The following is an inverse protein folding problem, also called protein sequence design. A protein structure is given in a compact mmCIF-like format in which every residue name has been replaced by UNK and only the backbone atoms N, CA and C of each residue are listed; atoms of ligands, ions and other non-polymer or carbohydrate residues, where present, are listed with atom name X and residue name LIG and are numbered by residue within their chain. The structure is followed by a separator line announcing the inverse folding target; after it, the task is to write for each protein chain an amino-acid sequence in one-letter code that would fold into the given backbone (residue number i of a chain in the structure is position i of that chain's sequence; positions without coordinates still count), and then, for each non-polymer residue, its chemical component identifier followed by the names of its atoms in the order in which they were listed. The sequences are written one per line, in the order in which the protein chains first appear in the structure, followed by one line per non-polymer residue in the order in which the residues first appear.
data_IF_325555950267
#
_entry.id   IF_325555950267
#
_cell.length_a   1.000
_cell.length_b   1.000
_cell.length_c   1.000
_cell.angle_alpha   90.00
_cell.angle_beta   90.00
_cell.angle_gamma   90.00
#
_symmetry.space_group_name_H-M   'P 1'
#
loop_
_entity.id
_entity.type
_entity.pdbx_description
1 polymer ?
#
# COMPACT_ATOMS: atom_id res chain seq x y z
N UNK A 1 -17.40 47.27 -24.67
CA UNK A 1 -16.62 46.07 -24.75
C UNK A 1 -15.82 46.78 -22.96
N UNK A 2 -15.07 47.83 -23.58
CA UNK A 2 -14.57 48.39 -22.18
C UNK A 2 -15.22 48.29 -20.63
N UNK A 3 -15.94 47.91 -20.66
CA UNK A 3 -16.95 47.43 -19.36
C UNK A 3 -16.75 46.60 -18.98
N UNK A 4 -16.97 45.15 -19.70
CA UNK A 4 -16.29 44.01 -19.68
C UNK A 4 -15.05 43.64 -19.61
N UNK A 5 -14.05 44.66 -20.03
CA UNK A 5 -12.57 44.44 -20.07
C UNK A 5 -12.54 44.84 -18.53
N UNK A 6 -13.00 45.91 -18.02
CA UNK A 6 -12.97 46.67 -16.83
C UNK A 6 -13.29 45.45 -15.90
N UNK A 7 -14.35 45.29 -16.03
CA UNK A 7 -15.09 44.05 -15.06
C UNK A 7 -14.24 42.57 -14.53
N UNK A 8 -13.45 42.02 -15.76
CA UNK A 8 -12.88 40.72 -16.08
C UNK A 8 -11.40 41.36 -15.06
N UNK A 9 -10.83 42.35 -15.49
CA UNK A 9 -9.29 42.98 -14.91
C UNK A 9 -9.84 43.23 -13.66
N UNK A 10 -10.39 43.40 -12.67
CA UNK A 10 -10.97 43.32 -11.53
C UNK A 10 -11.11 42.10 -11.17
N UNK A 11 -11.86 41.29 -11.26
CA UNK A 11 -11.91 39.85 -10.91
C UNK A 11 -10.38 39.10 -10.81
N UNK A 12 -10.18 39.31 -12.05
CA UNK A 12 -8.81 39.08 -11.50
C UNK A 12 -7.59 39.34 -10.67
N UNK A 13 -7.97 40.68 -10.82
CA UNK A 13 -6.86 41.40 -9.51
C UNK A 13 -6.85 41.29 -8.47
N UNK A 14 -8.55 41.10 -8.16
CA UNK A 14 -8.94 40.41 -7.08
C UNK A 14 -8.17 38.85 -6.48
N UNK A 15 -7.76 38.36 -8.08
CA UNK A 15 -6.66 36.75 -7.31
C UNK A 15 -5.67 36.75 -7.42
N UNK A 16 -4.77 38.44 -7.24
CA UNK A 16 -3.78 38.55 -7.50
C UNK A 16 -2.85 38.77 -8.79
N UNK A 17 -3.82 37.72 -9.63
CA UNK A 17 -3.75 37.69 -11.17
C UNK A 17 -3.74 39.05 -12.06
N UNK A 18 -2.72 39.59 -12.84
CA UNK A 18 -2.42 40.56 -13.40
C UNK A 18 -2.94 40.41 -15.13
N UNK A 19 -3.61 40.99 -15.20
CA UNK A 19 -4.34 40.99 -17.20
C UNK A 19 -3.69 42.14 -17.64
N UNK A 20 -3.36 42.01 -18.80
CA UNK A 20 -2.80 43.13 -19.94
C UNK A 20 -3.52 42.76 -21.18
N UNK A 21 -4.46 43.67 -21.83
CA UNK A 21 -4.97 43.26 -22.75
C UNK A 21 -3.76 43.42 -24.00
N UNK A 22 -4.55 42.33 -24.74
CA UNK A 22 -3.09 42.16 -26.35
C UNK A 22 -4.33 42.97 -27.41
N UNK A 23 -3.45 44.41 -27.16
CA UNK A 23 -4.45 45.45 -27.91
C UNK A 23 -3.70 45.53 -29.11
N UNK A 24 -4.34 45.55 -30.36
CA UNK A 24 -4.29 45.58 -31.83
C UNK A 24 -3.45 44.20 -32.12
N UNK A 25 -3.66 43.15 -31.42
CA UNK A 25 -2.90 41.72 -31.49
C UNK A 25 -4.27 40.77 -30.68
N UNK A 26 -5.75 41.13 -31.06
CA UNK A 26 -6.73 40.25 -30.04
C UNK A 26 -6.73 39.33 -31.22
N UNK A 27 -6.69 38.94 -32.10
CA UNK A 27 -7.13 37.90 -33.14
C UNK A 27 -5.66 36.54 -32.57
N UNK A 28 -4.43 37.23 -32.30
CA UNK A 28 -3.64 36.21 -31.98
C UNK A 28 -3.76 36.09 -30.56
N UNK A 29 -3.99 36.65 -29.79
CA UNK A 29 -4.43 36.37 -28.67
C UNK A 29 -5.44 35.42 -28.17
N UNK A 30 -6.82 35.19 -29.36
CA UNK A 30 -8.23 34.35 -29.13
C UNK A 30 -6.81 33.07 -29.57
N UNK A 31 -6.49 33.31 -30.98
CA UNK A 31 -5.84 31.74 -31.16
C UNK A 31 -4.62 30.83 -30.56
N UNK A 32 -3.87 31.80 -29.66
CA UNK A 32 -3.26 31.49 -28.61
C UNK A 32 -4.02 31.21 -27.41
N UNK A 33 -5.02 31.10 -26.89
CA UNK A 33 -6.07 30.83 -25.70
C UNK A 33 -6.41 29.13 -26.38
N UNK A 34 -6.72 29.19 -27.75
CA UNK A 34 -7.54 28.07 -28.14
C UNK A 34 -6.63 26.74 -28.30
N UNK A 35 -7.45 25.31 -27.81
CA UNK A 35 -6.71 24.03 -27.54
C UNK A 35 -6.09 23.40 -28.95
N UNK A 36 -5.55 24.61 -29.75
CA UNK A 36 -5.24 24.23 -31.08
C UNK A 36 -3.39 24.19 -30.93
N UNK A 37 -2.60 23.81 -29.70
CA UNK A 37 -1.51 23.82 -29.39
C UNK A 37 -0.57 25.04 -30.48
N UNK A 38 -0.70 26.61 -30.48
CA UNK A 38 -0.29 27.23 -31.29
C UNK A 38 -0.80 28.25 -30.18
N UNK A 39 0.81 28.88 -29.74
CA UNK A 39 1.10 30.43 -29.12
C UNK A 39 1.47 31.29 -30.57
N UNK A 40 0.57 32.18 -31.12
CA UNK A 40 0.91 33.36 -31.74
C UNK A 40 1.28 34.06 -31.04
N UNK A 41 1.27 34.49 -29.67
CA UNK A 41 1.47 35.87 -29.14
C UNK A 41 3.00 35.72 -28.46
N UNK A 42 3.33 34.36 -28.15
CA UNK A 42 4.89 34.24 -27.73
C UNK A 42 5.54 34.94 -26.17
N UNK A 43 4.39 35.57 -25.74
CA UNK A 43 4.42 35.88 -24.24
C UNK A 43 5.12 35.09 -23.35
N UNK A 44 6.13 34.88 -22.65
CA UNK A 44 6.68 34.45 -22.00
C UNK A 44 6.86 34.57 -20.44
N UNK A 45 6.49 33.94 -19.59
CA UNK A 45 7.20 34.51 -18.00
C UNK A 45 7.86 33.09 -17.81
N UNK A 46 8.72 33.40 -16.92
CA UNK A 46 9.91 32.00 -15.91
C UNK A 46 8.82 32.10 -14.40
N UNK A 47 8.82 31.04 -14.63
CA UNK A 47 8.18 30.06 -13.62
C UNK A 47 9.52 29.29 -12.68
N UNK A 48 8.90 29.16 -11.59
CA UNK A 48 9.59 28.01 -10.72
C UNK A 48 9.32 26.93 -11.35
N UNK A 49 9.81 25.70 -11.96
CA UNK A 49 9.40 24.10 -11.91
C UNK A 49 8.11 24.02 -11.06
N UNK A 50 8.19 24.23 -9.92
CA UNK A 50 7.40 23.56 -8.83
C UNK A 50 6.00 24.32 -9.12
N UNK A 51 5.83 25.64 -9.75
CA UNK A 51 4.65 26.28 -9.51
C UNK A 51 4.21 25.79 -11.31
N UNK A 52 4.95 25.43 -12.12
CA UNK A 52 4.44 24.81 -13.32
C UNK A 52 3.99 23.54 -12.67
N UNK A 53 4.78 22.70 -11.91
CA UNK A 53 4.40 21.72 -12.22
C UNK A 53 2.61 21.39 -11.37
N UNK A 54 2.06 22.43 -10.94
CA UNK A 54 0.89 23.00 -9.59
C UNK A 54 -0.05 23.16 -11.11
N UNK A 55 0.97 23.42 -12.28
CA UNK A 55 -0.77 24.38 -13.29
C UNK A 55 -1.05 22.75 -14.40
N UNK A 56 0.07 21.88 -13.97
CA UNK A 56 -0.80 20.88 -14.74
C UNK A 56 -2.13 20.30 -14.15
N UNK A 57 -2.86 19.91 -14.72
CA UNK A 57 -4.25 19.33 -13.92
C UNK A 57 -4.29 18.02 -13.26
N UNK A 58 -3.42 17.06 -13.56
CA UNK A 58 -3.37 15.60 -13.60
C UNK A 58 -1.85 15.14 -13.53
N UNK A 59 -1.67 14.91 -12.03
CA UNK A 59 -1.07 13.89 -11.71
C UNK A 59 -1.22 13.79 -10.16
N UNK A 60 -2.52 13.42 -9.38
CA UNK A 60 -2.66 11.90 -8.50
C UNK A 60 -2.48 10.89 -9.20
N UNK A 61 -1.21 10.16 -8.20
CA UNK A 61 -0.69 8.87 -8.36
C UNK A 61 -1.96 8.13 -7.89
N UNK A 62 -2.45 7.90 -9.63
CA UNK A 62 -4.02 7.18 -8.73
C UNK A 62 -3.36 5.71 -8.88
N UNK A 63 -3.36 5.25 -7.28
CA UNK A 63 -3.05 3.77 -7.49
C UNK A 63 -4.38 2.48 -7.97
N UNK A 64 -4.94 2.50 -9.42
CA UNK A 64 -6.02 2.11 -9.59
C UNK A 64 -5.18 1.27 -10.49
N UNK A 65 -5.11 -0.29 -10.32
CA UNK A 65 -4.95 -1.26 -11.24
C UNK A 65 -6.46 -1.75 -11.88
N UNK A 66 -6.52 -2.79 -12.90
CA UNK A 66 -7.90 -3.19 -13.73
C UNK A 66 -7.89 -4.48 -12.46
N UNK A 67 -6.62 -5.08 -11.45
CA UNK A 67 -6.92 -6.55 -10.47
C UNK A 67 -6.57 -6.14 -9.38
N UNK A 68 -7.26 -6.93 -8.42
CA UNK A 68 -6.63 -7.10 -7.17
C UNK A 68 -7.68 -7.00 -6.37
N UNK A 69 -7.37 -6.46 -5.12
CA UNK A 69 -8.75 -5.97 -4.35
C UNK A 69 -8.75 -4.61 -3.92
N UNK A 70 -9.72 -4.29 -3.82
CA UNK A 70 -10.53 -2.98 -3.12
C UNK A 70 -9.82 -2.64 -1.65
N UNK A 71 -8.74 -2.02 -1.58
CA UNK A 71 -8.34 -1.00 -0.48
C UNK A 71 -8.97 -0.14 0.11
N UNK A 72 -9.89 0.96 -0.75
CA UNK A 72 -10.58 2.16 -0.38
C UNK A 72 -11.10 3.20 -1.20
N UNK A 73 -10.92 4.40 -0.86
CA UNK A 73 -11.18 5.33 -1.57
C UNK A 73 -10.11 6.41 -1.79
N UNK A 74 -9.60 7.17 -2.75
CA UNK A 74 -8.53 8.50 -2.55
C UNK A 74 -10.06 9.53 -2.09
N UNK A 75 -9.30 10.49 -1.08
CA UNK A 75 -10.11 11.16 -0.27
C UNK A 75 -10.19 12.70 -1.31
N UNK A 76 -9.00 12.55 -2.52
CA UNK A 76 -8.74 14.13 -2.73
C UNK A 76 -9.39 13.79 -3.97
N UNK A 77 -9.59 12.97 -4.71
CA UNK A 77 -10.39 12.29 -6.24
C UNK A 77 -11.49 11.62 -6.27
N UNK A 78 -12.10 11.17 -5.06
CA UNK A 78 -13.13 9.69 -5.11
C UNK A 78 -12.58 8.91 -5.79
N UNK A 79 -11.48 8.53 -6.54
CA UNK A 79 -10.86 7.73 -7.33
C UNK A 79 -11.15 5.73 -6.05
N UNK A 80 -10.74 4.57 -6.92
CA UNK A 80 -10.61 3.48 -5.91
C UNK A 80 -9.52 3.14 -5.84
N UNK A 81 -8.91 3.05 -5.22
CA UNK A 81 -8.05 2.46 -4.66
C UNK A 81 -7.92 0.92 -4.14
N UNK A 82 -7.78 0.48 -6.03
CA UNK A 82 -7.55 -0.97 -6.17
C UNK A 82 -6.42 -1.46 -6.34
N UNK A 83 -5.81 -2.41 -6.28
CA UNK A 83 -4.60 -3.12 -6.75
C UNK A 83 -4.29 -4.56 -6.10
N UNK A 84 -3.34 -5.32 -6.79
CA UNK A 84 -2.75 -6.53 -6.57
C UNK A 84 -1.28 -6.49 -6.02
N UNK A 85 -1.45 -6.67 -4.18
CA UNK A 85 -0.33 -6.72 -3.66
C UNK A 85 1.07 -7.75 -4.32
N UNK A 86 0.35 -8.81 -4.65
CA UNK A 86 1.24 -10.02 -5.33
C UNK A 86 1.83 -9.35 -6.43
N UNK A 87 1.50 -8.55 -7.72
CA UNK A 87 2.11 -8.10 -8.55
C UNK A 87 3.30 -7.08 -8.82
N UNK A 88 3.01 -6.72 -7.34
CA UNK A 88 4.51 -5.57 -6.75
C UNK A 88 5.41 -6.71 -6.41
N UNK A 89 7.05 -6.08 -7.03
CA UNK A 89 8.47 -6.65 -6.51
C UNK A 89 8.35 -7.43 -4.75
N UNK A 90 7.71 -6.31 -4.02
CA UNK A 90 7.63 -7.05 -2.71
C UNK A 90 6.31 -7.22 -2.28
N UNK A 91 5.53 -8.62 -1.72
CA UNK A 91 4.28 -8.39 -1.16
C UNK A 91 4.59 -7.90 -0.39
N UNK A 92 5.44 -7.62 0.89
CA UNK A 92 5.12 -7.43 2.08
C UNK A 92 4.65 -6.00 2.41
N UNK A 93 3.33 -5.91 3.49
CA UNK A 93 2.47 -5.30 3.77
C UNK A 93 2.58 -5.18 5.37
N UNK A 94 2.90 -3.60 5.71
CA UNK A 94 3.13 -3.56 7.72
C UNK A 94 1.59 -2.39 7.73
N UNK A 95 0.81 -2.56 8.91
CA UNK A 95 -0.12 -1.69 9.19
C UNK A 95 0.30 -0.93 10.39
N UNK A 96 0.60 0.15 10.10
CA UNK A 96 0.24 1.10 11.63
C UNK A 96 -0.58 1.97 11.84
N UNK A 97 -1.53 1.68 12.73
CA UNK A 97 -2.62 2.77 13.75
C UNK A 97 -2.50 3.12 15.04
N UNK A 98 -3.26 4.06 15.60
CA UNK A 98 -3.10 3.95 16.84
C UNK A 98 -4.48 3.02 17.09
N UNK A 99 -4.03 2.90 18.56
CA UNK A 99 -5.54 2.10 19.13
C UNK A 99 -6.93 2.96 18.98
N UNK A 100 -7.80 1.93 18.35
CA UNK A 100 -9.20 2.16 18.00
C UNK A 100 -9.31 3.05 16.68
N UNK A 101 -8.15 3.22 16.18
CA UNK A 101 -8.40 3.82 14.31
C UNK A 101 -8.68 2.67 13.28
N UNK A 102 -8.99 1.31 13.28
CA UNK A 102 -9.41 0.28 13.27
C UNK A 102 -8.50 -0.30 12.22
N UNK A 103 -7.46 -0.66 12.59
CA UNK A 103 -6.50 -1.75 12.36
C UNK A 103 -7.20 -3.14 12.30
N UNK A 104 -7.40 -4.11 13.18
CA UNK A 104 -8.47 -4.61 12.99
C UNK A 104 -9.20 -5.11 11.64
N UNK A 105 -10.39 -4.06 11.77
CA UNK A 105 -11.24 -3.72 10.85
C UNK A 105 -10.18 -4.06 9.47
N UNK A 106 -9.25 -2.95 9.09
CA UNK A 106 -8.95 -3.12 7.58
C UNK A 106 -8.09 -4.50 7.44
N UNK A 107 -7.37 -4.76 8.62
CA UNK A 107 -6.64 -6.26 8.13
C UNK A 107 -7.70 -7.47 7.95
N UNK A 108 -8.96 -7.39 8.87
CA UNK A 108 -9.74 -8.65 8.32
C UNK A 108 -10.61 -8.31 7.23
N UNK A 109 -10.90 -7.21 6.57
CA UNK A 109 -11.59 -6.71 5.70
C UNK A 109 -10.63 -6.98 4.35
N UNK A 110 -9.48 -7.08 4.63
CA UNK A 110 -8.05 -7.60 3.77
C UNK A 110 -7.93 -8.58 3.15
N UNK A 111 -8.24 -9.61 4.44
CA UNK A 111 -7.94 -11.03 4.59
C UNK A 111 -9.23 -11.78 3.89
N UNK A 112 -10.38 -11.27 4.32
CA UNK A 112 -11.44 -11.73 3.24
C UNK A 112 -11.41 -11.66 1.93
N UNK A 113 -11.37 -10.60 1.72
CA UNK A 113 -10.86 -9.83 0.36
C UNK A 113 -9.90 -10.95 -0.20
N UNK A 114 -8.83 -11.67 -0.01
CA UNK A 114 -7.78 -11.71 -0.43
C UNK A 114 -8.14 -13.55 -0.47
N UNK A 115 -9.35 -13.96 0.49
CA UNK A 115 -9.16 -15.21 0.12
C UNK A 115 -10.24 -15.37 -0.79
N UNK A 116 -11.22 -14.46 -1.08
CA UNK A 116 -12.15 -14.48 -2.11
C UNK A 116 -10.98 -14.61 -3.65
N UNK A 117 -9.99 -13.86 -3.51
CA UNK A 117 -9.60 -14.04 -4.71
C UNK A 117 -8.49 -15.26 -4.69
N UNK A 118 -8.84 -16.27 -3.95
CA UNK A 118 -8.29 -17.80 -3.89
C UNK A 118 -6.65 -17.53 -2.94
N UNK A 119 -6.42 -16.60 -2.33
CA UNK A 119 -5.48 -16.71 -1.42
C UNK A 119 -5.49 -17.13 0.04
N UNK A 120 -4.28 -17.80 0.79
CA UNK A 120 -4.42 -18.55 1.43
C UNK A 120 -4.13 -18.24 2.81
N UNK A 121 -4.90 -17.99 4.10
CA UNK A 121 -4.25 -16.75 5.27
C UNK A 121 -4.45 -17.67 6.45
N UNK A 122 -3.29 -17.36 7.03
CA UNK A 122 -2.92 -18.08 8.10
C UNK A 122 -2.32 -16.54 9.24
N UNK A 123 -2.82 -16.38 10.51
CA UNK A 123 -3.16 -15.38 11.74
C UNK A 123 -2.84 -15.76 12.95
N UNK A 124 -1.47 -15.42 13.41
CA UNK A 124 -1.22 -15.54 14.69
C UNK A 124 -2.02 -14.33 15.44
N UNK A 125 -2.86 -14.86 16.18
CA UNK A 125 -4.22 -13.93 17.02
C UNK A 125 -3.36 -14.38 18.62
N UNK A 126 -2.73 -13.37 19.09
CA UNK A 126 -2.36 -13.22 20.81
C UNK A 126 -3.90 -12.61 21.18
N UNK A 127 -4.48 -11.83 20.68
CA UNK A 127 -5.74 -11.48 21.56
C UNK A 127 -7.09 -12.40 21.16
N UNK A 128 -6.77 -13.14 20.44
CA UNK A 128 -8.29 -13.67 19.96
C UNK A 128 -9.22 -13.04 19.19
N UNK A 129 -9.21 -12.02 18.84
CA UNK A 129 -9.64 -11.23 17.87
C UNK A 129 -10.51 -12.23 16.36
N UNK A 130 -9.93 -13.16 16.17
CA UNK A 130 -9.53 -13.40 14.66
C UNK A 130 -10.84 -14.59 15.08
N UNK A 131 -11.13 -15.29 16.05
CA UNK A 131 -12.07 -16.37 16.05
C UNK A 131 -13.44 -16.52 15.15
N UNK A 132 -14.00 -15.61 15.88
CA UNK A 132 -15.09 -15.64 15.23
C UNK A 132 -15.55 -15.55 13.31
N UNK A 133 -14.40 -14.76 13.08
CA UNK A 133 -14.05 -14.61 11.67
C UNK A 133 -13.36 -16.03 10.97
N UNK A 134 -12.93 -16.36 11.65
CA UNK A 134 -12.22 -17.94 11.22
C UNK A 134 -13.29 -18.65 11.06
N UNK A 135 -14.41 -18.72 11.70
CA UNK A 135 -15.97 -19.68 11.99
C UNK A 135 -16.63 -19.58 10.91
N UNK A 136 -17.04 -17.85 10.95
CA UNK A 136 -17.94 -17.12 9.78
C UNK A 136 -17.20 -18.15 8.07
N UNK A 137 -16.23 -18.13 8.09
CA UNK A 137 -15.63 -18.74 6.58
C UNK A 137 -15.36 -19.78 6.75
N UNK A 138 -14.94 -20.57 8.01
CA UNK A 138 -15.28 -21.84 7.76
C UNK A 138 -13.50 -22.64 7.72
N UNK A 139 -13.24 -21.34 7.84
CA UNK A 139 -11.81 -21.81 8.62
C UNK A 139 -11.49 -23.22 9.96
N UNK A 140 -9.89 -22.82 10.39
CA UNK A 140 -9.47 -23.57 11.16
C UNK A 140 -8.75 -23.40 12.35
N UNK A 141 -9.41 -22.60 13.33
CA UNK A 141 -9.07 -22.21 14.92
C UNK A 141 -8.30 -23.01 15.40
N UNK A 142 -7.07 -22.82 15.66
CA UNK A 142 -6.10 -23.59 16.48
C UNK A 142 -5.59 -23.05 17.93
N UNK A 143 -6.42 -23.35 18.99
CA UNK A 143 -6.43 -22.54 20.15
C UNK A 143 -4.71 -23.39 21.09
N UNK A 144 -3.94 -22.38 20.91
CA UNK A 144 -3.23 -23.05 21.43
C UNK A 144 -2.93 -22.23 22.99
N UNK A 145 -3.09 -23.33 24.06
CA UNK A 145 -3.08 -23.20 25.65
C UNK A 145 -2.31 -24.47 26.20
N UNK A 146 -1.89 -24.79 27.37
CA UNK A 146 -1.19 -25.50 28.19
C UNK A 146 -2.64 -26.43 28.12
N UNK A 147 -3.56 -26.18 28.43
CA UNK A 147 -5.23 -27.24 28.14
C UNK A 147 -5.91 -27.42 26.85
N UNK A 148 -5.02 -26.93 26.21
CA UNK A 148 -5.18 -27.55 24.73
C UNK A 148 -5.20 -29.15 24.36
N UNK A 149 -5.91 -29.76 23.28
CA UNK A 149 -6.20 -31.10 23.21
C UNK A 149 -4.80 -30.64 21.93
N UNK A 150 -4.54 -29.63 21.28
CA UNK A 150 -3.58 -29.54 20.31
C UNK A 150 -2.04 -28.69 20.59
N UNK A 151 -1.25 -29.34 20.09
CA UNK A 151 0.22 -29.02 20.57
C UNK A 151 1.32 -28.80 19.16
N UNK A 152 1.69 -27.65 19.43
CA UNK A 152 3.01 -28.11 18.29
C UNK A 152 4.21 -28.58 18.71
N UNK A 153 4.63 -29.58 17.84
CA UNK A 153 5.86 -30.25 17.90
C UNK A 153 7.11 -29.91 17.19
N UNK A 154 7.91 -28.92 17.76
CA UNK A 154 9.16 -28.45 17.29
C UNK A 154 9.71 -29.84 16.80
N UNK A 155 10.22 -30.93 17.48
CA UNK A 155 11.16 -31.98 17.10
C UNK A 155 10.34 -33.04 15.82
N UNK A 156 9.39 -32.44 15.69
CA UNK A 156 8.51 -32.86 13.70
C UNK A 156 9.27 -33.03 12.84
N UNK A 157 9.61 -34.34 12.17
CA UNK A 157 10.66 -34.43 11.34
C UNK A 157 9.69 -34.85 9.51
N UNK A 158 9.80 -33.99 8.63
CA UNK A 158 8.83 -34.41 7.48
C UNK A 158 8.81 -35.58 7.18
N UNK A 159 8.28 -36.14 6.31
CA UNK A 159 8.02 -37.65 6.29
C UNK A 159 8.68 -37.79 4.65
N UNK A 160 9.46 -37.74 4.47
CA UNK A 160 10.75 -38.27 3.37
C UNK A 160 10.83 -39.47 2.90
N UNK A 161 10.45 -38.98 1.60
CA UNK A 161 10.49 -40.86 0.45
C UNK A 161 11.71 -41.29 0.28
N UNK A 162 12.72 -40.07 -0.14
CA UNK A 162 13.80 -40.58 -0.24
C UNK A 162 15.21 -40.11 0.76
N UNK A 163 16.19 -41.49 0.07
CA UNK A 163 17.02 -41.57 1.57
C UNK A 163 18.12 -40.08 1.65
N UNK A 164 18.47 -39.34 0.20
CA UNK A 164 19.22 -38.38 0.29
C UNK A 164 18.47 -36.97 0.64
N UNK A 165 16.79 -36.82 0.82
CA UNK A 165 16.06 -35.87 1.36
C UNK A 165 16.13 -35.75 2.87
N UNK A 166 16.29 -37.11 2.98
CA UNK A 166 16.16 -37.38 4.56
C UNK A 166 17.31 -35.90 5.64
N UNK A 167 18.51 -36.90 4.93
CA UNK A 167 19.63 -36.12 5.91
C UNK A 167 19.32 -34.45 5.51
N UNK A 168 18.67 -34.07 4.12
CA UNK A 168 18.76 -32.59 3.95
C UNK A 168 17.50 -31.86 5.25
N UNK A 169 16.46 -32.93 5.34
CA UNK A 169 15.52 -32.77 6.25
C UNK A 169 15.84 -32.33 7.32
N UNK A 170 16.46 -33.36 8.15
CA UNK A 170 17.01 -33.64 9.52
C UNK A 170 17.85 -32.35 9.41
N UNK A 171 19.09 -31.42 8.79
CA UNK A 171 19.92 -30.74 8.92
C UNK A 171 19.01 -29.27 9.01
N UNK A 172 17.45 -28.89 7.90
CA UNK A 172 16.73 -28.36 8.29
C UNK A 172 16.22 -27.92 9.57
N UNK A 173 15.50 -29.35 9.98
CA UNK A 173 15.34 -29.40 11.02
C UNK A 173 16.00 -28.59 12.37
N UNK A 174 16.97 -28.77 12.30
CA UNK A 174 18.67 -28.77 13.23
C UNK A 174 18.54 -27.25 13.65
N UNK A 175 18.65 -26.47 12.21
CA UNK A 175 18.84 -25.24 11.94
C UNK A 175 17.67 -24.21 12.53
N UNK A 176 16.34 -25.19 12.82
CA UNK A 176 14.90 -24.30 13.12
C UNK A 176 14.81 -24.51 14.44
N UNK A 177 15.17 -25.90 14.87
CA UNK A 177 15.70 -26.26 16.47
C UNK A 177 16.69 -25.15 17.00
N UNK A 178 17.56 -25.14 16.56
CA UNK A 178 18.71 -24.33 16.73
C UNK A 178 18.17 -22.79 17.46
N UNK A 179 17.62 -22.25 15.63
CA UNK A 179 16.99 -21.24 15.90
C UNK A 179 15.59 -20.80 16.90
N UNK A 180 14.81 -21.64 17.36
CA UNK A 180 13.89 -21.82 18.35
C UNK A 180 14.57 -21.80 19.39
N UNK A 181 15.48 -22.53 20.05
CA UNK A 181 16.00 -22.56 21.26
C UNK A 181 17.27 -21.01 21.43
N UNK A 182 17.82 -20.43 20.08
CA UNK A 182 18.06 -19.18 20.74
C UNK A 182 17.49 -18.06 21.03
N UNK A 183 15.88 -18.04 20.26
CA UNK A 183 14.71 -17.04 20.68
C UNK A 183 14.21 -17.24 22.10
N UNK A 184 14.40 -18.71 22.58
CA UNK A 184 13.59 -18.68 23.89
C UNK A 184 14.94 -18.64 25.19
N UNK A 185 15.89 -18.37 24.68
CA UNK A 185 16.90 -18.20 25.74
C UNK A 185 17.57 -16.60 25.42
N UNK A 186 16.55 -16.21 24.48
CA UNK A 186 16.93 -14.55 24.84
C UNK A 186 17.66 -14.29 23.59
N UNK A 187 17.89 -14.47 22.88
CA UNK A 187 18.67 -14.59 21.74
C UNK A 187 20.57 -13.85 21.90
N UNK A 188 21.00 -13.86 23.48
CA UNK A 188 22.49 -13.90 23.59
C UNK A 188 23.24 -14.46 23.94
N UNK A 189 23.26 -15.73 23.21
CA UNK A 189 24.01 -17.24 23.56
C UNK A 189 25.58 -16.84 23.44
N UNK A 190 26.71 -17.53 24.85
CA UNK A 190 27.99 -16.87 24.36
C UNK A 190 28.47 -18.23 23.74
N UNK A 191 29.66 -17.87 22.34
CA UNK A 191 30.17 -19.22 21.38
C UNK A 191 30.04 -20.15 22.04
N UNK A 192 30.53 -20.32 23.57
CA UNK A 192 30.76 -21.55 23.84
C UNK A 192 29.43 -22.22 24.13
N UNK A 193 28.14 -21.60 24.62
CA UNK A 193 26.76 -22.20 24.67
C UNK A 193 25.79 -22.09 23.32
N UNK A 194 26.55 -21.93 21.96
CA UNK A 194 26.29 -21.65 20.86
C UNK A 194 26.80 -22.70 20.06
N UNK A 195 28.06 -23.45 20.75
CA UNK A 195 28.64 -24.89 20.21
C UNK A 195 28.02 -25.75 21.11
N UNK A 196 27.61 -25.65 22.41
CA UNK A 196 26.93 -26.81 22.67
C UNK A 196 25.66 -27.31 22.17
N UNK A 197 24.82 -26.20 21.92
CA UNK A 197 23.98 -26.43 21.14
C UNK A 197 23.71 -27.43 19.85
#
# INVERSE_FOLDING_TARGET
LDFIQHKIETILGQQLIYSKPATVQMEQGLNSTMPQFTDQLQVRRNMNTGALATSFPFTSADLTQENGILYGINMHNNGLVLFDRFTLENANMVVFAKSGAGKSFAVKLEAVRSMMMGTEIVIIDPENEYEKLCDAVGGSYIRMSLNSTTRVNPFDLPQVIDKDDADNALRANLITLHGLMRLMMGGALSPAEEADL
#
